data_IF_615288223620
#
_entry.id   IF_615288223620
#
_cell.length_a   1.000
_cell.length_b   1.000
_cell.length_c   1.000
_cell.angle_alpha   90.00
_cell.angle_beta   90.00
_cell.angle_gamma   90.00
#
_symmetry.space_group_name_H-M   'P 1'
#
loop_
_entity.id
_entity.type
_entity.pdbx_description
1 polymer ?
#
# COMPACT_ATOMS: atom_id res chain seq x y z
N UNK A 1 29.79 14.23 -13.30
CA UNK A 1 30.39 14.31 -11.99
C UNK A 1 29.92 12.55 -11.46
N UNK A 2 30.68 11.99 -10.50
CA UNK A 2 29.90 10.98 -9.25
C UNK A 2 28.86 11.73 -8.83
N UNK A 3 27.51 10.45 -8.54
CA UNK A 3 26.35 11.14 -7.90
C UNK A 3 27.39 10.97 -5.83
N UNK A 4 26.16 11.70 -5.55
CA UNK A 4 26.52 12.29 -4.36
C UNK A 4 25.46 10.92 -3.66
N UNK A 5 26.39 10.01 -2.87
CA UNK A 5 25.41 9.43 -2.51
C UNK A 5 25.03 9.52 -0.75
N UNK A 6 23.70 9.46 -0.41
CA UNK A 6 23.31 9.73 0.97
C UNK A 6 22.21 8.12 1.34
N UNK A 7 23.15 7.42 2.40
CA UNK A 7 21.94 6.41 3.30
C UNK A 7 21.34 7.13 4.19
N UNK A 8 19.93 6.68 4.16
CA UNK A 8 19.21 6.84 5.41
C UNK A 8 17.81 5.58 5.73
N UNK A 9 18.50 5.28 6.96
CA UNK A 9 17.41 4.11 7.75
C UNK A 9 17.58 2.68 6.70
N UNK A 10 18.86 2.52 5.61
CA UNK A 10 19.27 1.12 4.63
C UNK A 10 18.67 1.18 3.58
N UNK A 11 18.49 2.81 3.16
CA UNK A 11 18.35 3.05 2.00
C UNK A 11 19.00 3.78 1.24
N UNK A 12 19.52 3.94 -0.04
CA UNK A 12 20.42 4.72 -0.57
C UNK A 12 20.12 5.60 -1.63
N UNK A 13 20.10 6.74 -1.40
CA UNK A 13 19.54 7.76 -2.39
C UNK A 13 21.01 8.83 -3.27
N UNK A 14 20.50 8.69 -4.88
CA UNK A 14 21.63 9.33 -5.60
C UNK A 14 20.97 10.80 -5.71
N UNK A 15 21.89 11.79 -5.60
CA UNK A 15 21.92 12.75 -5.92
C UNK A 15 22.95 13.06 -7.07
N UNK A 16 22.21 13.82 -8.01
CA UNK A 16 23.22 14.70 -9.36
C UNK A 16 22.94 15.53 -9.36
N UNK A 17 23.95 16.56 -10.39
CA UNK A 17 23.40 17.98 -10.89
C UNK A 17 22.36 17.77 -11.53
N UNK A 18 21.69 19.24 -12.08
CA UNK A 18 20.24 19.26 -12.61
C UNK A 18 20.68 18.79 -14.26
N UNK A 19 22.24 19.53 -14.71
CA UNK A 19 22.56 18.72 -15.87
C UNK A 19 22.47 17.32 -16.16
N UNK A 20 23.04 16.64 -15.07
CA UNK A 20 23.43 15.51 -15.57
C UNK A 20 21.49 14.40 -15.14
N UNK A 21 21.00 15.32 -14.38
CA UNK A 21 19.25 14.43 -14.57
C UNK A 21 18.71 15.06 -15.58
N UNK A 22 19.03 15.88 -16.53
CA UNK A 22 18.16 15.66 -17.92
C UNK A 22 19.12 14.73 -18.68
N UNK A 23 20.16 14.48 -18.97
CA UNK A 23 20.94 13.44 -19.35
C UNK A 23 20.53 12.05 -19.01
N UNK A 24 20.47 11.91 -18.07
CA UNK A 24 20.33 10.81 -17.34
C UNK A 24 18.38 10.34 -17.73
N UNK A 25 17.53 11.47 -18.00
CA UNK A 25 16.27 11.61 -17.88
C UNK A 25 16.00 10.51 -19.77
N UNK A 26 17.07 11.48 -20.50
CA UNK A 26 17.22 11.10 -21.95
C UNK A 26 17.33 9.56 -22.12
N UNK A 27 17.90 9.07 -21.33
CA UNK A 27 18.05 7.34 -20.98
C UNK A 27 17.66 6.48 -20.53
N UNK A 28 16.34 6.80 -19.96
CA UNK A 28 15.10 6.05 -19.16
C UNK A 28 15.37 6.38 -17.71
N UNK A 29 16.50 7.06 -17.04
CA UNK A 29 16.84 6.68 -15.89
C UNK A 29 15.89 8.04 -15.13
N UNK A 30 15.04 7.52 -14.55
CA UNK A 30 14.13 8.31 -13.71
C UNK A 30 15.03 9.51 -12.63
N UNK A 31 14.68 10.82 -12.65
CA UNK A 31 15.32 11.47 -11.85
C UNK A 31 14.09 12.60 -10.91
N UNK A 32 13.80 13.03 -9.46
CA UNK A 32 13.25 14.03 -9.16
C UNK A 32 13.74 15.02 -8.97
N UNK A 33 12.98 16.12 -8.77
CA UNK A 33 13.48 17.69 -7.32
C UNK A 33 13.79 17.27 -6.17
N UNK A 34 14.69 18.12 -5.70
CA UNK A 34 14.89 17.90 -4.51
C UNK A 34 13.26 18.49 -3.48
N UNK A 35 13.12 19.13 -3.97
CA UNK A 35 11.69 19.47 -3.05
C UNK A 35 10.49 18.58 -3.49
N UNK A 36 10.34 17.94 -4.92
CA UNK A 36 8.87 16.16 -5.14
C UNK A 36 9.84 15.34 -3.71
N UNK A 37 10.99 15.53 -3.82
CA UNK A 37 11.50 14.25 -3.17
C UNK A 37 11.41 14.15 -1.37
N UNK A 38 11.17 15.43 -1.21
CA UNK A 38 11.05 16.21 0.29
C UNK A 38 10.06 16.07 0.59
N UNK A 39 8.60 16.37 -0.72
CA UNK A 39 7.31 16.14 -0.59
C UNK A 39 6.94 14.72 -0.60
N UNK A 40 7.40 13.85 -0.76
CA UNK A 40 7.15 12.45 -0.73
C UNK A 40 7.46 11.73 0.23
N UNK A 41 8.74 12.10 1.10
CA UNK A 41 8.99 11.67 2.27
C UNK A 41 7.91 12.28 3.03
N UNK A 42 7.66 13.43 3.29
CA UNK A 42 6.70 14.24 4.07
C UNK A 42 5.06 13.32 3.66
N UNK A 43 4.82 13.23 2.37
CA UNK A 43 3.53 12.65 2.39
C UNK A 43 3.31 11.25 3.08
N UNK A 44 4.58 10.14 2.96
CA UNK A 44 4.44 8.79 3.04
C UNK A 44 4.48 9.13 4.85
N UNK A 45 5.29 9.22 5.24
CA UNK A 45 5.15 9.38 6.97
C UNK A 45 4.29 10.24 7.09
N UNK A 46 3.43 11.01 6.55
CA UNK A 46 2.10 11.39 7.30
C UNK A 46 0.87 10.59 6.90
N UNK A 47 0.89 9.68 5.52
CA UNK A 47 0.11 8.34 5.65
C UNK A 47 0.33 7.71 6.34
N UNK A 48 1.66 7.45 6.91
CA UNK A 48 1.57 6.22 7.71
C UNK A 48 1.03 6.30 8.88
N UNK A 49 0.56 7.85 9.99
CA UNK A 49 0.84 8.74 10.96
C UNK A 49 -0.80 8.99 11.17
N UNK A 50 -1.41 8.62 10.07
CA UNK A 50 -2.93 9.02 9.66
C UNK A 50 -4.09 9.10 10.55
N UNK A 51 -3.36 8.06 11.44
CA UNK A 51 -4.79 7.86 13.40
C UNK A 51 -4.31 9.23 13.75
N UNK A 52 -3.16 10.06 13.88
CA UNK A 52 -2.84 11.22 14.46
C UNK A 52 -3.56 12.29 14.41
N UNK A 53 -4.19 12.54 12.95
CA UNK A 53 -5.00 13.67 13.25
C UNK A 53 -6.29 13.26 11.99
N UNK A 54 -6.52 12.30 12.29
CA UNK A 54 -7.63 11.73 11.16
C UNK A 54 -8.34 10.71 11.87
N UNK A 55 -9.94 10.62 11.88
CA UNK A 55 -10.57 10.15 12.94
C UNK A 55 -12.46 9.98 12.31
N UNK A 56 -13.19 10.13 13.56
CA UNK A 56 -14.90 9.65 12.93
C UNK A 56 -15.50 11.28 12.97
N UNK A 57 -14.53 12.18 13.36
CA UNK A 57 -14.88 13.46 12.57
C UNK A 57 -14.79 14.24 11.42
N UNK A 58 -13.46 13.84 11.45
CA UNK A 58 -13.18 14.01 9.85
C UNK A 58 -13.72 13.40 8.73
N UNK A 59 -13.97 12.31 9.06
CA UNK A 59 -14.97 10.98 8.14
C UNK A 59 -16.31 11.45 8.30
N UNK A 60 -17.10 12.17 9.35
CA UNK A 60 -18.55 12.28 9.44
C UNK A 60 -18.30 13.90 8.66
N UNK A 61 -17.47 14.83 8.71
CA UNK A 61 -17.54 15.73 7.78
C UNK A 61 -17.49 15.78 6.17
N UNK A 62 -16.23 14.65 5.69
CA UNK A 62 -16.65 13.75 4.61
C UNK A 62 -17.93 13.07 3.65
N UNK A 63 -18.15 12.50 4.97
CA UNK A 63 -19.83 11.87 4.41
C UNK A 63 -20.85 13.30 3.90
N UNK A 64 -20.88 14.08 4.89
CA UNK A 64 -21.58 14.88 4.79
C UNK A 64 -21.45 15.79 3.43
N UNK A 65 -20.12 16.09 3.34
CA UNK A 65 -20.24 16.75 1.95
C UNK A 65 -20.77 15.60 0.70
N UNK A 66 -20.60 14.21 0.71
CA UNK A 66 -20.87 13.54 0.04
C UNK A 66 -22.37 12.98 0.10
N UNK A 67 -22.88 13.49 1.23
CA UNK A 67 -24.54 13.36 1.39
C UNK A 67 -24.81 14.37 0.44
N UNK A 68 -24.58 15.34 -0.08
CA UNK A 68 -25.41 16.51 -1.00
C UNK A 68 -25.06 16.46 -2.43
N UNK A 69 -23.95 15.20 -2.77
CA UNK A 69 -24.21 14.82 -4.43
C UNK A 69 -24.84 13.71 -4.40
N UNK A 70 -24.62 12.85 -3.29
CA UNK A 70 -24.93 11.46 -3.30
C UNK A 70 -25.59 10.90 -2.24
N UNK A 71 -27.37 11.32 -1.68
CA UNK A 71 -27.85 10.95 -0.64
C UNK A 71 -28.24 9.36 -0.46
N UNK A 72 -28.81 8.67 -1.33
CA UNK A 72 -29.67 7.57 -1.62
C UNK A 72 -28.02 6.69 -0.94
N UNK A 73 -27.41 6.69 -2.01
CA UNK A 73 -25.84 5.87 -2.01
C UNK A 73 -25.15 5.68 -0.29
N UNK A 74 -25.26 7.05 0.12
CA UNK A 74 -24.77 7.46 1.69
C UNK A 74 -25.99 6.66 2.60
N UNK A 75 -27.28 6.84 2.34
CA UNK A 75 -28.44 6.36 3.19
C UNK A 75 -28.41 4.68 2.91
N UNK A 76 -28.42 4.31 1.97
CA UNK A 76 -27.71 2.36 1.50
C UNK A 76 -26.98 2.19 2.44
N UNK A 77 -25.81 2.92 2.08
CA UNK A 77 -24.76 2.20 3.16
C UNK A 77 -24.93 2.36 4.48
N UNK A 78 -25.28 3.31 5.38
CA UNK A 78 -25.35 3.71 6.49
C UNK A 78 -25.94 2.77 7.44
N UNK A 79 -27.24 1.96 6.57
CA UNK A 79 -27.64 0.60 7.20
C UNK A 79 -27.18 -0.48 8.20
N UNK A 80 -25.90 -0.80 7.03
CA UNK A 80 -24.67 -2.01 7.60
C UNK A 80 -23.28 -1.26 8.15
N UNK A 81 -23.44 -0.74 8.24
CA UNK A 81 -22.02 0.08 8.93
C UNK A 81 -21.59 1.79 9.17
N UNK A 82 -21.54 1.44 10.25
CA UNK A 82 -21.58 2.91 11.55
C UNK A 82 -20.45 3.96 10.86
N UNK A 83 -20.28 5.20 11.09
CA UNK A 83 -19.41 6.29 10.72
C UNK A 83 -17.92 5.64 10.98
N UNK A 84 -18.67 4.95 12.39
CA UNK A 84 -16.75 4.74 12.74
C UNK A 84 -16.19 3.96 12.27
N UNK A 85 -16.64 2.61 11.58
CA UNK A 85 -16.11 1.51 10.79
C UNK A 85 -15.64 2.23 9.42
N UNK A 86 -16.68 3.09 9.11
CA UNK A 86 -16.38 3.51 7.95
C UNK A 86 -14.42 4.65 7.95
N UNK A 87 -14.67 5.34 9.07
CA UNK A 87 -13.28 5.88 9.39
C UNK A 87 -12.44 4.75 9.59
N UNK A 88 -12.34 3.51 10.06
CA UNK A 88 -11.28 2.67 10.10
C UNK A 88 -11.03 2.26 9.05
N UNK A 89 -11.86 2.00 8.34
CA UNK A 89 -11.53 1.32 6.82
C UNK A 89 -10.77 2.81 6.00
N UNK A 90 -11.40 3.97 6.19
CA UNK A 90 -10.49 5.25 5.54
C UNK A 90 -9.00 5.06 5.98
N UNK A 91 -9.00 4.52 7.44
CA UNK A 91 -7.91 5.03 7.90
C UNK A 91 -7.13 4.02 7.62
N UNK A 92 -7.17 2.86 7.29
CA UNK A 92 -6.18 1.83 6.77
C UNK A 92 -5.94 1.81 5.20
N UNK A 93 -6.89 2.20 4.54
CA UNK A 93 -6.37 2.84 3.11
C UNK A 93 -5.17 3.65 3.11
N UNK A 94 -5.76 4.77 3.83
CA UNK A 94 -4.56 6.03 4.03
C UNK A 94 -3.53 5.44 4.31
N UNK A 95 -3.69 4.62 5.76
CA UNK A 95 -1.72 3.76 6.22
C UNK A 95 -1.19 3.40 5.20
N UNK A 96 -1.73 2.26 4.58
CA UNK A 96 -1.37 2.02 3.42
C UNK A 96 -1.30 2.71 2.01
N UNK A 97 -0.78 4.00 2.00
CA UNK A 97 -0.62 5.15 0.95
C UNK A 97 -1.75 4.88 -0.17
N UNK A 98 -3.01 4.50 0.30
CA UNK A 98 -4.54 5.13 -0.20
C UNK A 98 -5.00 5.61 -0.30
N UNK A 99 -5.08 6.61 -1.76
CA UNK A 99 -5.86 7.72 -1.91
C UNK A 99 -7.06 7.27 -1.61
N UNK A 100 -8.31 7.55 -0.76
CA UNK A 100 -9.71 7.72 -0.58
C UNK A 100 -10.34 9.14 -1.33
N UNK A 101 -9.43 10.15 -2.24
CA UNK A 101 -10.09 10.88 -2.98
C UNK A 101 -11.27 10.78 -3.92
N UNK A 102 -11.65 9.32 -4.75
CA UNK A 102 -12.81 8.97 -4.90
C UNK A 102 -13.55 8.42 -3.95
N UNK A 103 -14.11 9.17 -3.25
CA UNK A 103 -15.26 8.64 -1.68
C UNK A 103 -16.31 7.92 -2.32
N UNK A 104 -16.98 8.51 -3.82
CA UNK A 104 -17.77 7.82 -4.59
C UNK A 104 -17.93 6.15 -4.61
N UNK A 105 -16.61 5.99 -5.33
CA UNK A 105 -15.75 4.35 -5.50
C UNK A 105 -15.81 3.63 -4.16
N UNK A 106 -14.97 4.23 -3.34
CA UNK A 106 -14.88 3.72 -1.63
C UNK A 106 -15.99 3.27 -1.23
N UNK A 107 -17.00 4.45 -1.30
CA UNK A 107 -19.04 4.20 -0.39
C UNK A 107 -19.35 3.17 -1.18
N UNK A 108 -19.19 2.90 -2.65
CA UNK A 108 -19.22 2.05 -3.89
C UNK A 108 -19.39 0.46 -3.90
N UNK A 109 -17.75 0.12 -2.99
CA UNK A 109 -17.06 -0.87 -2.92
C UNK A 109 -18.49 -1.42 -1.07
N UNK A 110 -18.15 -0.01 0.04
CA UNK A 110 -18.67 -0.46 0.73
C UNK A 110 -20.45 -1.13 0.71
N UNK A 111 -20.95 0.03 -0.09
CA UNK A 111 -22.48 -0.82 -0.21
C UNK A 111 -22.64 -2.14 -0.44
N UNK A 112 -21.86 -2.54 -1.39
CA UNK A 112 -21.74 -4.20 -1.99
C UNK A 112 -21.09 -4.99 -0.72
N UNK A 113 -20.12 -4.65 -0.04
CA UNK A 113 -19.57 -5.84 0.23
C UNK A 113 -20.05 -5.87 1.99
N UNK A 114 -20.55 -5.00 2.62
CA UNK A 114 -20.72 -5.11 4.21
C UNK A 114 -22.22 -4.92 4.60
N UNK A 115 -23.20 -5.47 3.63
CA UNK A 115 -24.31 -6.54 3.83
C UNK A 115 -23.80 -7.93 4.38
N UNK A 116 -22.78 -8.63 4.27
CA UNK A 116 -22.43 -9.85 3.99
C UNK A 116 -21.42 -10.00 4.62
N UNK A 117 -20.38 -9.24 4.59
CA UNK A 117 -18.41 -8.97 5.38
C UNK A 117 -18.73 -8.02 6.59
N UNK A 118 -18.50 -8.65 7.36
CA UNK A 118 -18.94 -7.81 9.26
C UNK A 118 -17.35 -7.47 9.63
N UNK A 119 -15.94 -8.53 9.05
CA UNK A 119 -14.59 -7.49 9.44
C UNK A 119 -14.31 -6.96 8.81
N UNK A 120 -13.81 -5.83 9.49
CA UNK A 120 -13.13 -4.78 9.07
C UNK A 120 -11.98 -4.85 7.94
N UNK A 121 -11.26 -6.18 8.44
CA UNK A 121 -9.63 -5.85 7.69
C UNK A 121 -10.05 -6.76 6.22
N UNK A 122 -11.05 -8.03 6.32
CA UNK A 122 -11.60 -8.37 4.78
C UNK A 122 -12.29 -7.18 4.11
N UNK A 123 -13.17 -6.33 5.38
CA UNK A 123 -13.63 -5.08 3.83
C UNK A 123 -12.87 -4.29 3.60
N UNK A 124 -11.77 -4.02 4.76
CA UNK A 124 -10.81 -3.41 3.81
C UNK A 124 -10.17 -3.68 2.05
N UNK A 125 -9.94 -5.37 2.07
CA UNK A 125 -9.25 -5.83 1.01
C UNK A 125 -10.38 -5.88 -0.22
N UNK A 126 -11.87 -5.58 0.38
CA UNK A 126 -12.77 -5.63 -0.73
C UNK A 126 -12.75 -4.30 -1.51
N UNK A 127 -12.40 -3.35 -0.63
CA UNK A 127 -12.69 -1.79 -1.00
C UNK A 127 -10.89 -1.74 -1.71
N UNK A 128 -10.06 -2.25 -1.53
CA UNK A 128 -8.86 -2.21 -1.87
C UNK A 128 -9.23 -2.89 -3.40
N UNK A 129 -9.41 -3.72 -4.18
CA UNK A 129 -9.94 -4.62 -5.40
C UNK A 129 -10.87 -3.84 -5.86
N UNK A 130 -11.79 -2.52 -5.43
CA UNK A 130 -12.47 -2.10 -6.00
C UNK A 130 -11.56 -0.69 -6.53
N UNK A 131 -10.50 -0.12 -5.43
CA UNK A 131 -9.83 0.62 -5.99
C UNK A 131 -8.49 0.37 -6.98
N UNK A 132 -8.13 -0.69 -7.15
CA UNK A 132 -6.84 -1.22 -8.26
C UNK A 132 -6.81 -0.89 -9.01
N UNK A 133 -7.58 0.20 -9.96
CA UNK A 133 -7.03 1.36 -11.00
C UNK A 133 -5.94 1.88 -10.29
N UNK A 134 -6.99 2.86 -9.28
CA UNK A 134 -6.41 3.89 -8.43
C UNK A 134 -4.89 3.65 -7.76
N UNK A 135 -5.08 2.36 -7.14
CA UNK A 135 -3.65 1.67 -6.48
C UNK A 135 -2.48 1.50 -7.65
N UNK A 136 -3.09 1.35 -8.46
CA UNK A 136 -1.90 1.07 -9.72
C UNK A 136 -1.30 2.40 -10.26
N UNK A 137 -2.27 3.36 -10.63
CA UNK A 137 -1.92 4.46 -10.98
C UNK A 137 -0.97 5.38 -9.90
N UNK A 138 -1.69 4.84 -8.71
CA UNK A 138 -0.56 5.16 -7.34
C UNK A 138 0.99 5.00 -7.38
N UNK A 139 1.10 3.82 -7.65
CA UNK A 139 2.46 2.85 -7.38
C UNK A 139 2.89 2.99 -8.60
N UNK A 140 2.75 3.52 -9.72
CA UNK A 140 3.07 3.43 -11.34
C UNK A 140 3.75 4.48 -10.99
N UNK A 141 5.21 4.32 -11.81
CA UNK A 141 6.44 5.60 -11.93
C UNK A 141 6.57 5.13 -13.23
N UNK A 142 6.48 6.54 -13.85
CA UNK A 142 6.92 6.38 -15.31
C UNK A 142 6.08 5.42 -16.27
N UNK A 143 5.27 5.30 -15.64
CA UNK A 143 4.05 4.27 -16.46
C UNK A 143 4.30 2.85 -16.38
N UNK A 144 5.02 2.53 -15.07
CA UNK A 144 4.95 1.02 -14.58
C UNK A 144 5.36 0.85 -12.97
N UNK A 145 5.60 -0.72 -12.82
CA UNK A 145 5.30 -0.63 -11.33
C UNK A 145 6.13 -1.46 -11.06
N UNK A 146 7.21 -1.10 -9.91
CA UNK A 146 8.56 -1.97 -10.13
C UNK A 146 8.24 -2.75 -8.76
N UNK A 147 8.06 -4.20 -9.47
CA UNK A 147 7.52 -4.89 -8.00
C UNK A 147 8.70 -5.82 -7.80
N UNK A 148 8.88 -6.39 -6.38
CA UNK A 148 9.31 -7.39 -5.73
C UNK A 148 8.93 -8.54 -5.90
N UNK A 149 8.52 -9.29 -6.48
CA UNK A 149 7.51 -10.96 -6.23
C UNK A 149 7.65 -11.91 -5.25
N UNK A 150 7.35 -12.01 -4.19
CA UNK A 150 6.89 -13.09 -3.38
C UNK A 150 6.57 -14.85 -4.02
N UNK A 151 7.26 -15.63 -3.75
CA UNK A 151 7.70 -16.99 -4.10
C UNK A 151 6.54 -17.33 -4.09
N UNK A 152 5.73 -18.78 -4.78
CA UNK A 152 4.68 -19.41 -3.93
C UNK A 152 5.22 -20.22 -2.68
N UNK A 153 6.28 -20.20 -2.70
CA UNK A 153 7.43 -21.23 -1.52
C UNK A 153 6.98 -20.63 -0.31
N UNK A 154 7.37 -19.15 -0.04
CA UNK A 154 6.80 -17.99 0.99
C UNK A 154 5.67 -17.74 1.27
N UNK A 155 4.27 -17.86 0.40
CA UNK A 155 3.29 -17.61 -0.06
C UNK A 155 2.64 -18.69 0.80
N UNK A 156 3.16 -20.06 0.22
CA UNK A 156 2.28 -21.26 1.10
C UNK A 156 2.48 -20.99 2.60
N UNK A 157 4.12 -20.91 2.95
CA UNK A 157 4.07 -20.87 4.49
C UNK A 157 3.38 -19.75 5.29
N UNK A 158 3.48 -18.42 4.62
CA UNK A 158 2.80 -17.48 5.11
C UNK A 158 0.89 -18.49 5.29
N UNK A 159 0.38 -18.44 4.17
CA UNK A 159 -0.62 -19.03 4.31
C UNK A 159 -1.26 -20.06 5.58
N UNK A 160 -0.21 -21.29 5.44
CA UNK A 160 0.10 -21.56 6.90
C UNK A 160 0.23 -21.11 7.99
N UNK A 161 0.68 -20.01 8.05
CA UNK A 161 0.54 -19.67 9.60
C UNK A 161 -0.54 -18.98 9.92
N UNK A 162 -2.25 -18.96 8.59
CA UNK A 162 -2.97 -18.29 9.25
C UNK A 162 -3.76 -19.14 9.65
N UNK A 163 -4.14 -18.32 10.75
CA UNK A 163 -5.42 -19.17 12.07
C UNK A 163 -6.60 -18.24 12.04
N UNK A 164 -7.54 -19.18 11.85
CA UNK A 164 -9.41 -18.36 11.68
C UNK A 164 -9.80 -18.40 13.55
N UNK A 165 -10.16 -16.86 14.44
CA UNK A 165 -10.28 -17.10 15.69
C UNK A 165 -11.95 -16.37 15.91
N UNK A 166 -12.22 -16.77 16.57
CA UNK A 166 -13.63 -15.80 17.16
C UNK A 166 -13.08 -14.31 17.04
N UNK A 167 -12.26 -13.73 16.90
CA UNK A 167 -11.73 -12.32 17.16
C UNK A 167 -11.37 -12.24 15.81
N UNK A 168 -11.50 -12.86 14.64
CA UNK A 168 -10.67 -12.59 13.37
C UNK A 168 -9.21 -13.35 13.37
N UNK A 169 -9.21 -13.39 11.90
CA UNK A 169 -8.11 -14.15 11.17
C UNK A 169 -6.42 -13.05 11.54
N UNK A 170 -5.75 -13.87 11.85
CA UNK A 170 -4.04 -13.84 12.25
C UNK A 170 -2.91 -14.59 11.73
N UNK A 171 -1.84 -14.05 11.38
CA UNK A 171 -0.85 -14.74 11.23
C UNK A 171 -0.45 -15.40 12.83
N UNK A 172 -0.14 -16.44 12.45
CA UNK A 172 0.63 -17.41 14.06
C UNK A 172 2.27 -18.21 12.79
N UNK A 173 2.72 -17.38 12.71
CA UNK A 173 4.37 -17.93 12.77
C UNK A 173 4.95 -18.14 13.90
N UNK A 174 5.65 -19.44 13.93
CA UNK A 174 7.00 -19.23 15.25
C UNK A 174 7.82 -18.09 14.82
N UNK A 175 8.84 -17.98 15.83
CA UNK A 175 10.08 -16.75 15.54
C UNK A 175 11.04 -17.21 14.63
N UNK A 176 11.33 -18.19 14.41
CA UNK A 176 12.38 -19.12 13.46
C UNK A 176 11.63 -18.75 11.66
N UNK A 177 10.45 -19.06 11.73
CA UNK A 177 9.66 -18.89 10.57
C UNK A 177 9.72 -17.46 9.96
N UNK A 178 9.20 -16.72 11.18
CA UNK A 178 9.29 -15.33 11.04
C UNK A 178 10.79 -14.47 10.72
N UNK A 179 11.38 -14.98 11.26
CA UNK A 179 13.06 -14.58 11.10
C UNK A 179 13.64 -14.87 9.69
N UNK A 180 13.36 -16.24 9.42
CA UNK A 180 13.61 -16.05 8.11
C UNK A 180 13.12 -15.81 6.67
N UNK A 181 11.82 -16.04 7.01
CA UNK A 181 11.42 -15.26 5.98
C UNK A 181 11.42 -13.33 5.86
N UNK A 182 11.76 -13.04 7.15
CA UNK A 182 12.47 -11.44 7.36
C UNK A 182 13.66 -11.27 6.56
N UNK A 183 14.48 -12.44 7.07
CA UNK A 183 16.25 -12.12 6.02
C UNK A 183 16.31 -12.58 4.63
N UNK A 184 15.11 -12.91 4.13
CA UNK A 184 15.02 -13.21 2.72
C UNK A 184 14.30 -12.47 1.72
N UNK A 185 13.36 -11.30 2.81
CA UNK A 185 13.42 -9.82 2.46
C UNK A 185 14.35 -9.10 2.23
N UNK A 186 14.98 -9.07 3.42
CA UNK A 186 16.71 -8.32 3.67
C UNK A 186 17.40 -8.76 2.16
N UNK A 187 17.19 -9.91 2.39
CA UNK A 187 18.65 -10.08 1.17
C UNK A 187 18.05 -9.98 -0.53
N UNK A 188 16.72 -9.76 -0.39
CA UNK A 188 16.33 -9.64 -1.64
C UNK A 188 16.45 -7.94 -2.11
N UNK A 189 16.08 -7.62 -0.80
CA UNK A 189 15.83 -6.21 -0.87
C UNK A 189 17.41 -5.53 -1.17
N UNK A 190 18.61 -6.21 -0.61
CA UNK A 190 19.84 -5.80 -1.13
C UNK A 190 20.64 -5.98 -2.49
N UNK A 191 21.02 -4.98 -2.89
CA UNK A 191 21.63 -4.81 -4.02
C UNK A 191 20.65 -4.31 -5.22
N UNK A 192 19.42 -3.90 -4.39
CA UNK A 192 18.34 -2.94 -5.31
C UNK A 192 18.78 -1.47 -4.74
N UNK A 193 19.20 -0.62 -5.81
CA UNK A 193 19.83 1.17 -5.58
C UNK A 193 18.49 1.26 -6.24
N UNK A 194 16.98 1.19 -5.71
CA UNK A 194 15.75 1.69 -5.47
C UNK A 194 15.31 1.85 -4.05
N UNK A 195 14.98 3.33 -4.23
CA UNK A 195 14.46 3.34 -2.39
C UNK A 195 13.31 2.53 -2.56
N UNK A 196 13.04 1.98 -1.17
CA UNK A 196 12.20 0.97 -0.80
C UNK A 196 10.50 1.64 -0.92
N UNK A 197 10.35 2.77 -0.71
CA UNK A 197 9.29 3.59 -0.63
C UNK A 197 8.73 3.53 -2.38
N UNK A 198 9.51 3.44 -3.26
CA UNK A 198 9.28 3.28 -4.59
C UNK A 198 9.25 1.71 -5.08
N UNK A 199 9.08 1.16 -4.27
CA UNK A 199 9.18 -0.09 -4.76
C UNK A 199 7.89 -1.07 -3.93
N UNK A 200 7.16 -2.16 -4.31
CA UNK A 200 6.46 -2.78 -4.44
C UNK A 200 6.67 -4.12 -3.90
N UNK A 201 5.86 -4.60 -3.16
CA UNK A 201 5.62 -6.18 -3.01
C UNK A 201 4.72 -6.87 -3.28
N UNK A 202 4.57 -7.75 -4.43
CA UNK A 202 3.46 -8.52 -5.14
C UNK A 202 3.19 -9.74 -4.76
N UNK A 203 1.85 -10.06 -4.25
CA UNK A 203 1.97 -11.37 -3.43
C UNK A 203 0.23 -11.88 -4.08
N UNK A 204 -0.16 -12.99 -3.85
CA UNK A 204 -1.74 -13.48 -3.16
C UNK A 204 -2.11 -12.62 -2.68
N UNK A 205 -3.86 -12.23 -2.94
CA UNK A 205 -4.75 -11.54 -2.54
C UNK A 205 -5.26 -11.83 -1.19
N UNK A 206 -5.16 -13.01 -0.70
CA UNK A 206 -5.37 -13.68 0.46
C UNK A 206 -4.40 -13.79 1.70
N UNK A 207 -3.27 -13.51 1.13
CA UNK A 207 -2.16 -13.24 2.26
C UNK A 207 -1.92 -11.66 2.27
N UNK A 208 -2.04 -10.73 1.06
CA UNK A 208 -1.21 -9.62 1.11
C UNK A 208 -1.36 -8.70 2.80
N UNK A 209 -2.43 -8.96 3.40
CA UNK A 209 -2.71 -8.01 4.28
C UNK A 209 -1.65 -8.83 5.45
N UNK A 210 -1.52 -9.97 5.64
CA UNK A 210 -0.31 -10.63 6.39
C UNK A 210 1.44 -10.57 6.05
N UNK A 211 1.32 -10.42 4.60
CA UNK A 211 2.75 -9.90 4.32
C UNK A 211 2.75 -8.69 5.14
N UNK A 212 2.09 -7.73 4.32
CA UNK A 212 2.22 -6.40 5.10
C UNK A 212 2.45 -5.68 6.46
N UNK A 213 1.69 -7.04 7.37
CA UNK A 213 1.90 -6.57 8.68
C UNK A 213 3.00 -7.46 9.30
N UNK A 214 3.52 -8.45 8.44
CA UNK A 214 4.95 -9.27 8.79
C UNK A 214 6.09 -8.11 8.47
N UNK A 215 5.60 -7.84 8.03
CA UNK A 215 7.32 -6.58 7.35
C UNK A 215 6.80 -5.34 7.86
N UNK A 216 6.42 -4.76 8.46
CA UNK A 216 5.86 -3.09 8.69
C UNK A 216 6.55 -2.61 9.95
N UNK A 217 7.26 -4.19 10.69
CA UNK A 217 7.96 -3.77 11.82
C UNK A 217 9.75 -3.28 11.54
N UNK A 218 10.08 -4.08 10.33
CA UNK A 218 11.21 -3.49 9.84
C UNK A 218 11.20 -2.76 8.57
N UNK A 219 10.31 -2.58 7.37
CA UNK A 219 10.30 -2.15 6.44
C UNK A 219 8.73 -1.42 6.30
N UNK A 220 8.42 0.26 6.90
CA UNK A 220 7.73 0.42 6.80
C UNK A 220 6.98 0.65 5.65
N UNK A 221 7.97 1.91 4.74
CA UNK A 221 8.05 2.02 3.84
C UNK A 221 7.42 1.25 2.70
N UNK A 222 7.77 -0.23 2.73
CA UNK A 222 7.75 -1.30 1.70
C UNK A 222 6.19 -1.75 1.72
N UNK A 223 5.02 -0.74 0.23
CA UNK A 223 3.88 -1.32 0.74
C UNK A 223 3.80 -3.02 -0.33
N UNK A 224 2.85 -3.56 0.03
CA UNK A 224 2.25 -4.58 -0.21
C UNK A 224 1.01 -4.77 -1.16
N UNK A 225 1.26 -5.07 -2.40
CA UNK A 225 -0.30 -4.94 -3.27
C UNK A 225 -0.03 -6.32 -3.31
N UNK A 226 -1.29 -7.21 -3.83
CA UNK A 226 -2.01 -8.54 -4.10
C UNK A 226 -2.41 -8.44 -6.02
N UNK A 227 -1.95 -9.15 -6.71
CA UNK A 227 -2.31 -9.24 -7.90
C UNK A 227 -3.84 -8.96 -8.52
N UNK A 228 -4.76 -9.52 -7.20
CA UNK A 228 -6.47 -8.99 -7.84
C UNK A 228 -6.37 -6.97 -7.65
N UNK A 229 -5.46 -6.28 -7.33
CA UNK A 229 -5.13 -5.42 -7.12
C UNK A 229 -4.45 -4.38 -8.70
N UNK A 230 -4.09 -5.74 -9.41
CA UNK A 230 -3.33 -5.06 -10.97
C UNK A 230 -4.12 -5.25 -11.70
N UNK A 231 -3.55 -3.75 -12.65
CA UNK A 231 -4.75 -3.86 -13.78
C UNK A 231 -4.03 -3.91 -15.14
N UNK A 232 -4.34 -4.45 -16.09
CA UNK A 232 -3.87 -4.58 -17.30
C UNK A 232 -3.07 -3.46 -18.20
N UNK A 233 -3.31 -1.97 -17.92
CA UNK A 233 -3.12 -0.97 -18.12
C UNK A 233 -2.03 -0.53 -17.74
N UNK A 234 -1.32 -1.42 -16.40
CA UNK A 234 0.12 -0.79 -16.49
C UNK A 234 1.18 -1.95 -16.15
N UNK A 235 1.98 -1.87 -16.72
CA UNK A 235 3.13 -2.89 -16.70
C UNK A 235 3.36 -3.09 -15.15
N UNK A 236 3.94 -4.21 -15.10
CA UNK A 236 4.80 -4.84 -14.09
C UNK A 236 6.51 -5.15 -14.12
N UNK A 237 7.26 -4.28 -13.85
CA UNK A 237 8.73 -4.84 -13.95
C UNK A 237 9.03 -5.06 -12.74
N UNK A 238 9.40 -6.15 -12.85
CA UNK A 238 9.86 -7.47 -12.00
C UNK A 238 11.25 -7.21 -11.56
N UNK A 239 11.89 -6.92 -10.19
CA UNK A 239 13.13 -6.20 -10.28
C UNK A 239 14.05 -7.89 -9.94
N UNK A 240 13.06 -8.57 -8.92
CA UNK A 240 13.57 -9.87 -8.26
C UNK A 240 12.34 -10.96 -8.08
N UNK A 241 12.13 -11.67 -7.54
CA UNK A 241 11.34 -12.96 -6.97
C UNK A 241 12.02 -13.65 -5.57
N UNK A 242 11.12 -13.67 -4.49
CA UNK A 242 11.84 -13.57 -3.01
C UNK A 242 11.42 -15.40 -2.75
#
# INVERSE_FOLDING_TARGET
KKPVIVNSNGEQYYWVTKSDAQKLTKIGCYTRTAMDEMYNHLSVCLAHNINEYFGIQETKYILDQLEMKYPDLLKEILRYITVQRISEVIQRLIQERISVRNMRLVMEALALWSPREKDIITLVEHVRGALGRYICHKFSYSGEIKAIVISPEIEDRIRDGVRPTAGGTFLNLDASEAEMILDNFKLALSGINIPIKDIILLGSVDIRRFIKKLIESSYRDLEVLSYGELTENVPVNILKTI
#
